data_IF_598410458415
#
_entry.id   IF_598410458415
#
_cell.length_a   1.000
_cell.length_b   1.000
_cell.length_c   1.000
_cell.angle_alpha   90.00
_cell.angle_beta   90.00
_cell.angle_gamma   90.00
#
_symmetry.space_group_name_H-M   'P 1'
#
loop_
_entity.id
_entity.type
_entity.pdbx_description
1 polymer ?
#
# COMPACT_ATOMS: atom_id res chain seq x y z
N UNK A 1 14.12 -15.49 20.29
CA UNK A 1 13.02 -14.20 20.21
C UNK A 1 11.80 -14.41 21.38
N UNK A 2 11.15 -13.73 21.96
CA UNK A 2 10.14 -13.83 22.94
C UNK A 2 9.03 -13.71 22.26
N UNK A 3 8.08 -14.28 22.80
CA UNK A 3 6.73 -14.98 21.77
C UNK A 3 5.87 -13.83 21.94
N UNK A 4 5.69 -12.82 22.54
CA UNK A 4 4.86 -11.53 22.85
C UNK A 4 5.46 -10.80 21.56
N UNK A 5 7.17 -10.59 21.34
CA UNK A 5 7.30 -9.80 20.23
C UNK A 5 6.94 -10.16 18.78
N UNK A 6 6.98 -11.49 18.85
CA UNK A 6 6.40 -12.23 17.65
C UNK A 6 4.52 -12.11 17.14
N UNK A 7 3.98 -12.02 18.42
CA UNK A 7 2.87 -11.66 18.21
C UNK A 7 2.45 -10.16 18.01
N UNK A 8 3.56 -9.32 18.40
CA UNK A 8 2.99 -7.50 17.91
C UNK A 8 3.56 -6.91 16.66
N UNK A 9 4.40 -8.18 16.37
CA UNK A 9 4.57 -8.01 14.74
C UNK A 9 3.69 -8.57 13.91
N UNK A 10 3.37 -9.91 14.02
CA UNK A 10 2.36 -10.56 13.26
C UNK A 10 0.56 -9.38 13.28
N UNK A 11 0.36 -8.75 14.29
CA UNK A 11 -0.73 -8.03 14.52
C UNK A 11 -0.11 -6.27 14.02
N UNK A 12 0.59 -6.24 14.00
CA UNK A 12 1.11 -4.47 13.82
C UNK A 12 1.04 -4.34 12.38
N UNK A 13 1.47 -5.85 11.62
CA UNK A 13 1.87 -5.59 10.11
C UNK A 13 0.45 -6.53 9.09
N UNK A 14 -0.22 -7.19 10.19
CA UNK A 14 -1.79 -7.33 9.57
C UNK A 14 -2.55 -6.28 9.01
N UNK A 15 -2.58 -5.37 10.23
CA UNK A 15 -3.13 -3.97 10.34
C UNK A 15 -2.75 -2.99 9.32
N UNK A 16 -1.37 -3.09 9.31
CA UNK A 16 -0.61 -2.00 8.90
C UNK A 16 -0.43 -0.45 9.92
N UNK A 17 0.81 0.12 9.48
CA UNK A 17 0.77 1.73 10.32
C UNK A 17 0.46 2.61 8.84
N UNK A 18 -0.49 3.80 9.66
CA UNK A 18 -0.41 4.91 8.80
C UNK A 18 0.70 6.05 9.26
N UNK A 19 1.77 6.34 8.66
CA UNK A 19 2.61 6.98 8.55
C UNK A 19 2.97 8.45 9.14
N UNK A 20 1.81 9.17 8.44
CA UNK A 20 1.39 10.76 8.85
C UNK A 20 0.97 10.58 10.26
N UNK A 21 -0.21 9.61 10.76
CA UNK A 21 -0.55 9.41 12.40
C UNK A 21 0.83 9.53 12.73
N UNK A 22 1.68 8.61 12.56
CA UNK A 22 2.80 8.09 13.60
C UNK A 22 3.47 9.83 13.94
N UNK A 23 3.04 11.01 13.30
CA UNK A 23 3.82 12.81 13.60
C UNK A 23 2.89 12.98 14.74
N UNK A 24 1.63 13.02 14.91
CA UNK A 24 1.06 13.60 15.67
C UNK A 24 1.26 12.72 17.56
N UNK A 25 0.72 11.11 17.03
CA UNK A 25 0.47 10.13 18.13
C UNK A 25 1.86 9.85 18.48
N UNK A 26 2.12 10.12 19.33
CA UNK A 26 3.44 9.06 20.02
C UNK A 26 3.30 7.62 20.63
N UNK A 27 2.14 7.21 20.98
CA UNK A 27 1.90 6.34 21.45
C UNK A 27 1.60 4.98 19.96
N UNK A 28 0.86 5.73 18.92
CA UNK A 28 1.30 5.00 17.56
C UNK A 28 2.07 4.66 17.29
N UNK A 29 3.25 5.57 16.86
CA UNK A 29 4.74 5.75 16.58
C UNK A 29 5.33 4.37 17.27
N UNK A 30 5.34 4.61 18.50
CA UNK A 30 5.94 3.18 18.95
C UNK A 30 5.62 1.95 18.19
N UNK A 31 4.57 1.51 17.32
CA UNK A 31 4.22 0.49 16.89
C UNK A 31 5.24 0.41 15.68
N UNK A 32 5.83 1.45 15.11
CA UNK A 32 6.87 0.76 14.28
C UNK A 32 7.83 0.48 13.88
N UNK A 33 8.12 0.06 15.23
CA UNK A 33 9.48 -1.02 15.33
C UNK A 33 9.18 -2.47 15.74
N UNK A 34 7.81 -2.77 15.21
CA UNK A 34 7.44 -3.95 15.13
C UNK A 34 7.16 -4.29 13.79
N UNK A 35 6.93 -3.10 12.53
CA UNK A 35 6.83 -3.92 11.40
C UNK A 35 7.99 -4.42 10.67
N UNK A 36 7.55 -5.33 9.82
CA UNK A 36 8.65 -5.94 9.11
C UNK A 36 9.91 -4.96 8.38
N UNK A 37 10.98 -5.15 8.39
CA UNK A 37 12.16 -4.85 7.61
C UNK A 37 12.47 -3.63 8.53
N UNK A 38 11.74 -3.15 9.77
CA UNK A 38 11.84 -2.30 10.41
C UNK A 38 12.27 -2.85 12.22
N UNK A 39 13.28 -2.06 12.89
CA UNK A 39 13.27 -2.54 14.14
C UNK A 39 13.79 -1.00 15.18
N UNK A 40 13.64 -0.84 16.42
CA UNK A 40 13.98 -0.10 16.97
C UNK A 40 14.98 0.93 16.69
N UNK A 41 15.73 0.79 15.90
CA UNK A 41 17.28 1.84 15.64
C UNK A 41 16.37 2.59 14.32
N UNK A 42 16.00 1.92 13.20
CA UNK A 42 14.97 2.27 12.22
C UNK A 42 14.08 3.04 12.29
N UNK A 43 13.07 2.85 13.02
CA UNK A 43 12.08 3.15 13.59
C UNK A 43 11.83 4.58 13.95
N UNK A 44 12.83 4.34 15.18
CA UNK A 44 13.79 6.07 15.66
C UNK A 44 14.03 7.12 15.00
N UNK A 45 14.49 6.73 13.72
CA UNK A 45 15.38 7.13 13.05
C UNK A 45 13.89 7.61 12.18
N UNK A 46 12.63 6.84 11.32
CA UNK A 46 11.81 7.32 10.69
C UNK A 46 10.99 8.67 11.95
N UNK A 47 10.70 8.30 12.76
CA UNK A 47 10.07 8.91 13.78
C UNK A 47 10.48 10.72 13.83
N UNK A 48 12.03 10.60 13.90
CA UNK A 48 12.56 11.39 14.03
C UNK A 48 12.73 12.75 12.65
N UNK A 49 12.51 11.61 11.93
CA UNK A 49 12.75 12.36 10.32
C UNK A 49 11.26 12.92 10.14
N UNK A 50 10.27 11.97 10.26
CA UNK A 50 8.89 12.96 10.33
C UNK A 50 8.44 14.02 10.93
N UNK A 51 8.96 13.88 11.96
CA UNK A 51 8.88 15.54 13.22
C UNK A 51 9.55 16.69 12.52
N UNK A 52 10.75 16.29 12.16
CA UNK A 52 11.74 17.13 11.50
C UNK A 52 11.25 17.85 10.51
N UNK A 53 10.65 16.66 9.29
CA UNK A 53 9.96 17.56 8.26
C UNK A 53 8.66 17.98 8.52
N UNK A 54 8.41 19.50 7.68
CA UNK A 54 7.40 20.22 8.03
C UNK A 54 6.09 19.59 7.32
N UNK A 55 6.17 19.02 6.26
CA UNK A 55 4.97 18.85 5.89
C UNK A 55 4.61 17.14 5.63
N UNK A 56 3.73 16.88 5.65
CA UNK A 56 2.99 15.79 5.12
C UNK A 56 3.53 14.54 4.40
N UNK A 57 3.82 13.26 4.26
CA UNK A 57 3.95 12.61 3.05
C UNK A 57 2.96 12.42 2.11
N UNK A 58 3.31 12.56 0.97
CA UNK A 58 2.00 12.20 0.20
C UNK A 58 2.05 10.87 -0.52
N UNK A 59 3.22 10.75 -0.77
CA UNK A 59 3.46 9.15 -1.35
C UNK A 59 4.34 7.62 -0.87
N UNK A 60 3.91 6.85 -0.75
CA UNK A 60 5.46 5.75 -0.37
C UNK A 60 6.52 6.27 -0.78
N UNK A 61 6.69 6.66 -1.75
CA UNK A 61 7.91 7.04 -2.65
C UNK A 61 8.59 8.15 -1.58
N UNK A 62 7.89 9.28 -0.95
CA UNK A 62 8.51 9.59 -0.04
C UNK A 62 9.44 9.17 1.18
N UNK A 63 9.26 7.61 1.55
CA UNK A 63 10.11 7.08 2.26
C UNK A 63 11.42 7.34 1.55
N UNK A 64 11.62 7.26 0.78
CA UNK A 64 12.93 7.36 -0.34
C UNK A 64 13.45 8.48 -0.10
N UNK A 65 12.49 9.15 -0.91
CA UNK A 65 13.07 10.50 -1.14
C UNK A 65 12.93 12.01 -0.37
N UNK A 66 12.01 11.83 0.92
CA UNK A 66 12.30 12.88 1.95
C UNK A 66 12.76 12.05 3.11
N UNK A 67 12.45 11.26 3.54
CA UNK A 67 12.99 10.38 4.59
C UNK A 67 14.16 9.86 4.47
N UNK A 68 14.64 9.03 3.38
CA UNK A 68 16.44 8.64 2.89
C UNK A 68 15.95 7.88 3.31
N UNK A 69 14.79 6.51 3.37
CA UNK A 69 15.01 5.23 3.76
C UNK A 69 15.49 4.43 2.48
N UNK A 70 16.44 3.55 3.16
CA UNK A 70 17.36 2.45 2.13
C UNK A 70 16.36 1.98 0.94
N UNK A 71 16.50 1.19 -0.16
CA UNK A 71 15.63 0.88 -0.51
C UNK A 71 15.45 -0.68 -0.11
N UNK A 72 16.33 -1.39 0.40
CA UNK A 72 15.93 -2.84 1.29
C UNK A 72 15.08 -2.69 2.54
N UNK A 73 15.10 -1.10 2.87
CA UNK A 73 14.57 -1.15 4.40
C UNK A 73 12.82 -0.28 3.61
N UNK A 74 12.96 0.10 2.42
CA UNK A 74 11.65 0.39 1.75
C UNK A 74 10.77 -0.70 1.51
N UNK A 75 11.52 -2.18 0.76
CA UNK A 75 11.00 -3.03 0.04
C UNK A 75 10.17 -4.01 1.42
N UNK A 76 10.95 -3.69 2.17
CA UNK A 76 10.64 -4.70 3.16
C UNK A 76 9.33 -4.42 4.04
N UNK A 77 9.09 -2.96 4.29
CA UNK A 77 8.25 -2.44 5.01
C UNK A 77 6.77 -1.70 4.16
N UNK A 78 7.26 -0.94 3.17
CA UNK A 78 6.39 -0.39 2.33
C UNK A 78 4.72 -1.07 1.84
N UNK A 79 4.92 -2.21 2.16
CA UNK A 79 3.51 -3.21 1.81
C UNK A 79 2.63 -3.03 3.48
N UNK A 80 3.16 -2.64 4.38
CA UNK A 80 2.78 -2.16 6.02
C UNK A 80 2.54 -1.03 5.95
N UNK A 81 3.36 -0.03 5.74
CA UNK A 81 2.53 1.25 6.00
C UNK A 81 2.03 2.20 5.12
N UNK A 82 1.09 2.57 5.63
CA UNK A 82 -0.37 3.39 4.69
C UNK A 82 0.57 4.73 4.80
N UNK A 83 -0.08 5.85 3.25
CA UNK A 83 0.37 7.23 3.51
C UNK A 83 -1.34 7.66 3.18
N UNK A 84 -2.15 7.97 4.23
CA UNK A 84 -3.26 8.67 4.15
C UNK A 84 -3.23 9.95 3.90
N UNK A 85 -3.22 10.20 2.37
CA UNK A 85 -3.17 11.40 1.92
C UNK A 85 -4.59 12.06 1.96
N UNK A 86 -4.84 13.47 1.97
CA UNK A 86 -6.49 13.89 2.00
C UNK A 86 -6.49 13.90 0.60
N UNK A 87 -6.98 13.51 -0.16
CA UNK A 87 -7.79 13.48 -1.73
C UNK A 87 -7.68 14.70 -2.58
N UNK A 88 -7.71 15.71 -1.83
CA UNK A 88 -8.04 16.74 -2.72
C UNK A 88 -6.81 17.42 -2.81
N UNK A 89 -5.58 16.90 -2.66
CA UNK A 89 -4.85 17.73 -3.46
C UNK A 89 -4.44 17.11 -5.07
N UNK A 90 -4.71 18.34 -5.96
CA UNK A 90 -4.47 17.86 -7.09
C UNK A 90 -3.07 16.99 -7.72
N UNK A 91 -2.33 17.68 -7.17
CA UNK A 91 -0.71 16.99 -7.33
C UNK A 91 -0.53 15.65 -6.80
N UNK A 92 -0.47 14.71 -8.10
CA UNK A 92 -0.06 13.33 -7.50
C UNK A 92 0.30 12.70 -6.33
N UNK A 93 -1.33 11.68 -6.29
CA UNK A 93 -1.88 11.19 -5.17
C UNK A 93 -1.66 9.81 -5.80
N UNK A 94 -1.37 8.70 -5.16
CA UNK A 94 -1.02 6.94 -5.48
C UNK A 94 -2.30 6.41 -4.36
N UNK A 95 -3.59 6.51 -4.81
CA UNK A 95 -4.83 5.81 -3.80
C UNK A 95 -4.93 4.20 -3.75
N UNK A 96 -3.44 3.56 -3.99
CA UNK A 96 -2.61 2.44 -3.58
C UNK A 96 -2.07 2.59 -2.54
N UNK A 97 -1.29 3.37 -1.97
CA UNK A 97 -0.89 4.15 -0.81
C UNK A 97 -1.37 3.81 0.25
N UNK A 98 -3.01 4.22 0.44
CA UNK A 98 -3.59 3.69 1.28
C UNK A 98 -4.29 2.31 1.84
N UNK A 99 -3.91 1.46 0.83
CA UNK A 99 -4.20 0.06 0.68
C UNK A 99 -2.95 -0.76 1.78
N UNK A 100 -3.09 -2.42 1.52
CA UNK A 100 -1.89 -3.25 1.90
C UNK A 100 -0.91 -3.87 0.77
N UNK A 101 -1.34 -2.92 -0.44
CA UNK A 101 -0.98 -3.57 -1.72
C UNK A 101 0.37 -3.11 -1.84
N UNK A 102 1.53 -3.94 -2.27
CA UNK A 102 2.82 -3.81 -1.89
C UNK A 102 3.32 -2.95 -3.17
N UNK A 103 4.00 -1.96 -3.19
CA UNK A 103 4.41 -1.19 -4.69
C UNK A 103 5.08 -1.95 -5.98
N UNK A 104 5.49 -3.16 -5.22
CA UNK A 104 6.11 -4.21 -6.31
C UNK A 104 4.78 -5.03 -7.64
N UNK A 105 3.93 -4.65 -6.58
CA UNK A 105 2.21 -5.20 -7.54
C UNK A 105 1.55 -3.82 -7.83
N UNK A 106 2.06 -2.75 -7.59
CA UNK A 106 1.08 -1.56 -8.47
C UNK A 106 1.05 -1.73 -9.78
N UNK A 107 1.68 -2.13 -10.57
CA UNK A 107 1.89 -2.62 -12.15
C UNK A 107 0.58 -3.25 -12.10
N UNK A 108 0.47 -4.49 -11.49
CA UNK A 108 -0.58 -5.50 -11.71
C UNK A 108 -2.07 -5.22 -10.85
N UNK A 109 -2.46 -4.08 -10.21
CA UNK A 109 -3.46 -3.68 -9.70
C UNK A 109 -3.70 -2.63 -10.68
N UNK A 110 -2.82 -2.28 -11.41
CA UNK A 110 -3.32 -1.16 -12.57
C UNK A 110 -4.16 -1.82 -13.48
N UNK A 111 -3.47 -2.63 -14.13
CA UNK A 111 -3.88 -3.61 -14.82
C UNK A 111 -5.59 -4.21 -14.53
N UNK A 112 -5.78 -4.54 -13.02
CA UNK A 112 -6.43 -5.05 -13.04
C UNK A 112 -7.63 -4.62 -13.06
N UNK A 113 -7.73 -3.35 -12.65
CA UNK A 113 -8.89 -2.43 -12.50
C UNK A 113 -8.93 -1.98 -14.19
N UNK A 114 -7.79 -1.83 -15.16
CA UNK A 114 -8.25 -1.07 -16.51
C UNK A 114 -9.27 -3.11 -17.37
N UNK A 115 -8.67 -4.11 -16.71
CA UNK A 115 -9.47 -5.40 -17.02
C UNK A 115 -11.06 -5.12 -16.66
N UNK A 116 -10.89 -4.64 -14.98
CA UNK A 116 -12.44 -4.62 -14.91
C UNK A 116 -13.50 -3.81 -15.71
N UNK A 117 -12.79 -2.78 -16.01
CA UNK A 117 -13.37 -1.17 -17.07
C UNK A 117 -13.04 -1.96 -18.01
N UNK A 118 -12.51 -2.46 -18.61
CA UNK A 118 -12.37 -2.51 -20.07
C UNK A 118 -11.53 -1.61 -20.56
N UNK A 119 -10.83 -0.67 -20.13
CA UNK A 119 -10.11 0.53 -19.99
C UNK A 119 -8.94 0.09 -20.74
N UNK A 120 -8.31 0.91 -22.24
CA UNK A 120 -7.45 1.30 -22.94
C UNK A 120 -6.59 1.86 -22.60
N UNK A 121 -5.52 1.86 -22.12
CA UNK A 121 -4.64 3.03 -21.68
C UNK A 121 -5.30 4.41 -21.06
N UNK A 122 -5.80 4.39 -19.76
CA UNK A 122 -6.40 5.40 -19.24
C UNK A 122 -5.20 6.42 -18.95
N UNK A 123 -5.86 7.91 -18.88
CA UNK A 123 -5.18 8.83 -18.62
C UNK A 123 -5.28 8.75 -16.66
N UNK A 124 -4.88 9.35 -15.72
CA UNK A 124 -3.90 9.42 -14.61
C UNK A 124 -5.52 9.51 -14.24
N UNK A 125 -6.60 10.55 -14.26
CA UNK A 125 -7.46 11.30 -13.30
C UNK A 125 -8.43 9.85 -13.58
N UNK A 126 -8.87 9.29 -14.73
CA UNK A 126 -9.70 8.15 -15.49
C UNK A 126 -9.25 7.11 -14.37
N UNK A 127 -7.85 6.91 -14.08
CA UNK A 127 -7.55 5.89 -13.20
C UNK A 127 -8.05 5.51 -12.00
N UNK A 128 -7.33 7.37 -11.52
CA UNK A 128 -7.98 7.51 -10.58
C UNK A 128 -9.48 7.19 -9.70
N UNK A 129 -10.13 7.95 -10.89
CA UNK A 129 -12.01 7.56 -10.65
C UNK A 129 -12.06 6.16 -10.94
N UNK A 130 -11.76 5.35 -11.42
CA UNK A 130 -12.07 4.04 -11.37
C UNK A 130 -11.74 3.19 -10.31
N UNK A 131 -10.43 3.75 -9.49
CA UNK A 131 -10.33 3.20 -8.47
C UNK A 131 -10.50 3.53 -7.47
N UNK A 132 -11.43 4.67 -7.72
CA UNK A 132 -12.32 5.40 -6.04
C UNK A 132 -13.66 4.91 -6.06
N UNK A 133 -13.83 4.48 -7.37
CA UNK A 133 -15.58 3.77 -7.76
C UNK A 133 -15.16 2.57 -7.41
N UNK A 134 -14.44 1.46 -7.54
CA UNK A 134 -14.14 0.10 -7.03
C UNK A 134 -13.77 0.50 -5.86
N UNK A 135 -12.78 0.98 -4.88
CA UNK A 135 -12.98 1.22 -3.21
C UNK A 135 -14.18 1.58 -2.92
N UNK A 136 -15.29 2.15 -3.65
CA UNK A 136 -16.43 2.66 -3.13
C UNK A 136 -17.61 1.51 -3.41
N UNK A 137 -17.57 0.71 -4.27
CA UNK A 137 -18.26 -0.36 -4.88
C UNK A 137 -17.39 -1.48 -4.89
N UNK A 138 -17.19 -2.73 -3.68
CA UNK A 138 -16.51 -3.79 -4.56
C UNK A 138 -17.11 -4.49 -5.21
N UNK A 139 -18.69 -4.38 -5.46
CA UNK A 139 -19.20 -5.57 -6.64
C UNK A 139 -18.92 -5.71 -7.85
N UNK A 140 -18.10 -4.46 -8.12
CA UNK A 140 -17.67 -4.08 -9.37
C UNK A 140 -16.50 -4.98 -10.02
N UNK A 141 -15.52 -4.78 -8.89
CA UNK A 141 -14.50 -5.67 -8.83
C UNK A 141 -14.62 -7.75 -8.68
N UNK A 142 -16.08 -7.73 -8.55
CA UNK A 142 -16.36 -9.15 -7.80
C UNK A 142 -17.09 -9.63 -9.30
N UNK A 143 -17.11 -9.34 -10.46
CA UNK A 143 -17.88 -8.78 -11.32
C UNK A 143 -17.69 -9.78 -12.45
N UNK A 144 -16.09 -9.94 -12.47
CA UNK A 144 -15.43 -10.79 -13.17
C UNK A 144 -15.11 -11.78 -12.68
N UNK A 145 -14.75 -13.08 -13.25
CA UNK A 145 -13.96 -13.93 -12.21
C UNK A 145 -12.29 -14.15 -12.46
N UNK A 146 -11.36 -14.52 -11.64
CA UNK A 146 -10.11 -14.39 -11.38
C UNK A 146 -9.68 -15.53 -12.94
N UNK A 147 -10.26 -16.30 -13.09
CA UNK A 147 -9.58 -16.65 -14.24
C UNK A 147 -10.07 -15.92 -15.58
N UNK A 148 -10.56 -15.43 -15.89
CA UNK A 148 -10.73 -14.20 -17.18
C UNK A 148 -10.05 -12.77 -16.88
N UNK A 149 -9.71 -12.83 -15.46
CA UNK A 149 -8.79 -11.52 -15.16
C UNK A 149 -6.65 -12.07 -15.45
N UNK A 150 -6.83 -13.63 -14.61
CA UNK A 150 -5.43 -13.88 -15.06
C UNK A 150 -5.17 -14.11 -17.07
N UNK A 151 -6.45 -14.69 -17.63
CA UNK A 151 -6.30 -14.67 -19.13
C UNK A 151 -5.89 -13.37 -19.69
N UNK A 152 -6.93 -12.43 -19.16
CA UNK A 152 -6.60 -10.95 -19.91
C UNK A 152 -5.24 -10.29 -20.01
N UNK A 153 -4.66 -10.73 -18.22
CA UNK A 153 -3.34 -10.16 -17.99
C UNK A 153 -2.10 -10.82 -18.75
N UNK A 154 -2.16 -12.13 -19.67
CA UNK A 154 -1.40 -12.60 -20.15
C UNK A 154 -0.39 -13.01 -19.46
N UNK A 155 -0.77 -13.76 -18.08
CA UNK A 155 -0.14 -14.12 -16.81
C UNK A 155 0.13 -15.43 -17.19
N UNK A 156 1.46 -15.71 -17.13
CA UNK A 156 1.93 -17.40 -17.22
C UNK A 156 1.12 -18.21 -15.91
N UNK A 157 0.17 -19.07 -16.05
CA UNK A 157 -0.59 -19.53 -15.39
C UNK A 157 0.00 -20.49 -13.72
N UNK A 158 1.23 -18.96 -13.17
CA UNK A 158 1.80 -19.11 -11.89
C UNK A 158 0.84 -19.31 -10.58
N UNK A 159 0.72 -20.26 -10.19
CA UNK A 159 -0.23 -19.84 -8.41
C UNK A 159 0.07 -19.42 -7.62
N UNK A 160 1.08 -18.18 -7.67
CA UNK A 160 1.65 -17.60 -6.93
C UNK A 160 1.22 -15.89 -7.67
N UNK A 161 0.63 -15.96 -8.68
CA UNK A 161 -0.19 -14.32 -9.23
C UNK A 161 -1.18 -14.56 -8.80
N UNK A 162 -2.10 -15.92 -8.78
CA UNK A 162 -3.73 -16.01 -8.59
C UNK A 162 -3.71 -15.57 -7.00
N UNK A 163 -2.83 -15.94 -6.24
CA UNK A 163 -3.07 -15.39 -5.10
C UNK A 163 -2.61 -13.95 -4.94
N UNK A 164 -1.43 -13.33 -5.49
CA UNK A 164 -1.51 -12.20 -5.43
C UNK A 164 -2.79 -10.96 -6.00
N UNK A 165 -3.61 -11.51 -7.19
CA UNK A 165 -4.30 -11.02 -7.63
C UNK A 165 -6.18 -11.23 -6.69
N UNK A 166 -6.22 -12.21 -5.97
CA UNK A 166 -6.71 -12.41 -5.15
C UNK A 166 -6.57 -11.57 -3.55
N UNK A 167 -5.61 -11.78 -3.68
CA UNK A 167 -5.01 -10.50 -2.02
C UNK A 167 -5.25 -8.94 -2.64
N UNK A 168 -5.18 -8.50 -3.91
CA UNK A 168 -5.29 -7.10 -4.47
C UNK A 168 -6.60 -6.88 -4.15
N UNK A 169 -7.34 -8.05 -4.64
CA UNK A 169 -9.29 -7.93 -4.79
C UNK A 169 -9.64 -7.87 -3.84
N UNK A 170 -9.15 -8.47 -2.49
CA UNK A 170 -9.73 -8.46 -1.28
C UNK A 170 -9.29 -7.01 -0.80
N UNK A 171 -8.40 -6.48 -0.93
CA UNK A 171 -8.02 -5.41 -0.31
C UNK A 171 -8.79 -3.96 -0.84
N UNK A 172 -8.51 -4.00 -2.17
CA UNK A 172 -9.52 -3.14 -2.95
C UNK A 172 -11.19 -3.19 -2.41
N UNK A 173 -11.54 -3.85 -1.73
CA UNK A 173 -12.81 -4.49 -1.95
C UNK A 173 -13.30 -3.79 0.09
N UNK A 174 -12.10 -3.78 0.88
CA UNK A 174 -12.29 -3.39 2.49
C UNK A 174 -11.80 -2.06 2.33
#
# INVERSE_FOLDING_TARGET
FNSLTRILIEFVNSIGIDINRCRTDQRYSNLLKYISGLGPSKAAYIITAIRNNMQKLHLRSDLITVLHVGPNVFINCSGFLKVSSDIESEDGIEPLDNTRIHPETYDLARKLVESVYNLKHPDISTYIECMVDIMSDSTKIYARSINNLCSDLNLDNSVHKEITIEGIRTELSN
#
